data_IF_721776145526
#
_entry.id   IF_721776145526
#
_cell.length_a   1.000
_cell.length_b   1.000
_cell.length_c   1.000
_cell.angle_alpha   90.00
_cell.angle_beta   90.00
_cell.angle_gamma   90.00
#
_symmetry.space_group_name_H-M   'P 1'
#
loop_
_entity.id
_entity.type
_entity.pdbx_description
1 polymer ?
#
# COMPACT_ATOMS: atom_id res chain seq x y z
N UNK A 1 -23.26 -9.15 43.42
CA UNK A 1 -21.84 -8.66 42.50
C UNK A 1 -22.48 -8.09 41.13
N UNK A 2 -22.07 -7.31 40.50
CA UNK A 2 -22.50 -6.57 39.04
C UNK A 2 -21.50 -7.34 38.36
N UNK A 3 -21.60 -8.03 37.71
CA UNK A 3 -20.37 -8.83 36.24
C UNK A 3 -20.08 -7.71 35.70
N UNK A 4 -18.82 -6.66 35.87
CA UNK A 4 -18.44 -5.95 34.87
C UNK A 4 -17.81 -6.13 33.55
N UNK A 5 -19.05 -6.59 32.38
CA UNK A 5 -17.97 -7.15 31.59
C UNK A 5 -17.59 -6.00 30.70
N UNK A 6 -16.38 -5.98 30.77
CA UNK A 6 -15.12 -4.59 30.66
C UNK A 6 -15.00 -5.02 28.74
N UNK A 7 -15.15 -6.01 28.29
CA UNK A 7 -14.32 -6.23 26.67
C UNK A 7 -15.55 -6.81 25.85
N UNK A 8 -16.46 -6.77 24.69
CA UNK A 8 -17.24 -7.39 24.12
C UNK A 8 -15.98 -8.15 22.97
N UNK A 9 -15.68 -9.43 23.23
CA UNK A 9 -15.35 -10.27 22.18
C UNK A 9 -15.75 -10.09 20.89
N UNK A 10 -15.07 -9.50 19.51
CA UNK A 10 -15.13 -10.09 18.31
C UNK A 10 -15.68 -11.02 18.12
N UNK A 11 -16.33 -11.26 17.51
CA UNK A 11 -17.05 -12.98 16.57
C UNK A 11 -16.70 -13.21 15.34
N UNK A 12 -16.41 -12.12 15.07
CA UNK A 12 -16.12 -11.74 13.45
C UNK A 12 -16.70 -11.03 12.78
N UNK A 13 -17.64 -9.89 13.47
CA UNK A 13 -18.15 -8.77 12.41
C UNK A 13 -17.06 -7.84 11.78
N UNK A 14 -16.22 -7.43 12.60
CA UNK A 14 -15.39 -6.51 11.96
C UNK A 14 -14.31 -7.16 11.21
N UNK A 15 -14.05 -8.17 10.83
CA UNK A 15 -13.39 -9.20 9.66
C UNK A 15 -14.45 -8.78 8.70
N UNK A 16 -15.83 -9.42 8.90
CA UNK A 16 -16.87 -9.10 7.96
C UNK A 16 -16.71 -7.72 7.12
N UNK A 17 -17.05 -6.78 8.02
CA UNK A 17 -16.77 -5.43 7.63
C UNK A 17 -15.34 -5.04 7.26
N UNK A 18 -14.45 -5.41 7.25
CA UNK A 18 -13.09 -4.95 6.79
C UNK A 18 -12.98 -5.88 5.13
N UNK A 19 -13.49 -7.08 5.15
CA UNK A 19 -13.80 -7.91 3.91
C UNK A 19 -14.42 -7.21 2.97
N UNK A 20 -15.79 -6.59 3.49
CA UNK A 20 -16.80 -5.90 2.62
C UNK A 20 -16.33 -5.13 1.73
N UNK A 21 -15.50 -3.71 2.69
CA UNK A 21 -14.75 -3.41 1.89
C UNK A 21 -13.70 -3.28 0.78
N UNK A 22 -13.20 -4.43 0.97
CA UNK A 22 -12.28 -5.55 -0.35
C UNK A 22 -12.34 -4.96 -1.72
N UNK A 23 -11.27 -3.90 -2.52
CA UNK A 23 -11.65 -3.79 -3.79
C UNK A 23 -11.86 -5.29 -4.70
N UNK A 24 -13.07 -5.53 -5.29
CA UNK A 24 -12.78 -6.94 -6.16
C UNK A 24 -11.91 -6.80 -7.42
N UNK A 25 -10.42 -7.32 -6.78
CA UNK A 25 -9.53 -7.56 -8.20
C UNK A 25 -10.23 -8.64 -8.61
N UNK A 26 -10.23 -8.65 -9.61
CA UNK A 26 -10.19 -10.66 -10.65
C UNK A 26 -8.97 -10.54 -10.66
N UNK A 27 -8.50 -11.27 -9.85
CA UNK A 27 -7.40 -12.38 -10.02
C UNK A 27 -7.38 -13.26 -10.18
N UNK A 28 -8.44 -13.53 -11.06
CA UNK A 28 -9.04 -14.98 -12.26
C UNK A 28 -8.60 -14.78 -13.68
N UNK A 29 -8.32 -13.67 -13.64
CA UNK A 29 -7.52 -13.08 -15.24
C UNK A 29 -6.15 -13.27 -15.17
N UNK A 30 -5.64 -13.71 -13.81
CA UNK A 30 -4.34 -13.71 -14.02
C UNK A 30 -3.40 -15.02 -14.19
N UNK A 31 -3.63 -15.86 -15.13
CA UNK A 31 -2.94 -17.10 -15.09
C UNK A 31 -1.60 -17.46 -15.34
N UNK A 32 -1.49 -17.41 -13.54
CA UNK A 32 -0.14 -17.70 -12.89
C UNK A 32 -0.12 -18.68 -11.78
N UNK A 33 0.81 -19.58 -11.89
CA UNK A 33 0.83 -20.69 -10.60
C UNK A 33 1.30 -19.58 -9.30
N UNK A 34 0.18 -20.33 -8.43
CA UNK A 34 0.47 -19.66 -7.18
C UNK A 34 1.19 -20.19 -5.68
N UNK A 35 1.60 -19.97 -4.88
CA UNK A 35 1.78 -20.65 -3.28
C UNK A 35 0.78 -20.20 -2.36
N UNK A 36 0.02 -20.95 -2.28
CA UNK A 36 -1.05 -20.92 -1.57
C UNK A 36 -0.27 -20.84 -0.06
N UNK A 37 -0.74 -19.71 0.97
CA UNK A 37 -0.32 -19.62 2.26
C UNK A 37 -1.80 -19.06 2.83
N UNK A 38 -1.73 -19.30 4.64
CA UNK A 38 -2.59 -19.21 5.14
C UNK A 38 -2.28 -18.23 5.82
N UNK A 39 -3.34 -16.91 6.21
CA UNK A 39 -2.99 -15.74 7.03
C UNK A 39 -3.78 -15.93 8.46
N UNK A 40 -2.88 -15.54 9.08
CA UNK A 40 -3.42 -15.16 10.42
C UNK A 40 -3.13 -13.79 11.04
N UNK A 41 -3.94 -13.02 10.83
CA UNK A 41 -3.80 -11.75 11.07
C UNK A 41 -4.63 -11.15 12.45
N UNK A 42 -4.14 -10.45 13.11
CA UNK A 42 -4.61 -10.95 14.94
C UNK A 42 -5.29 -8.69 14.78
N UNK A 43 -4.04 -8.46 14.60
CA UNK A 43 -4.77 -6.86 14.62
C UNK A 43 -5.46 -5.97 13.73
N UNK A 44 -6.31 -5.25 13.89
CA UNK A 44 -6.80 -4.46 12.81
C UNK A 44 -6.13 -3.59 11.71
N UNK A 45 -4.88 -2.97 12.11
CA UNK A 45 -3.99 -2.65 11.24
C UNK A 45 -3.54 -3.07 10.57
N UNK A 46 -2.94 -4.91 10.46
CA UNK A 46 -2.50 -5.63 9.42
C UNK A 46 -3.74 -5.87 8.40
N UNK A 47 -4.93 -6.47 9.61
CA UNK A 47 -6.33 -6.88 8.24
C UNK A 47 -6.45 -5.92 7.72
N UNK A 48 -6.27 -4.64 8.30
CA UNK A 48 -6.71 -3.44 7.30
C UNK A 48 -5.69 -3.51 5.79
N UNK A 49 -4.60 -3.40 6.25
CA UNK A 49 -3.49 -3.21 4.97
C UNK A 49 -3.22 -4.10 4.19
N UNK A 50 -3.70 -5.38 4.69
CA UNK A 50 -3.34 -6.49 3.97
C UNK A 50 -4.70 -6.67 2.66
N UNK A 51 -5.95 -6.46 3.11
CA UNK A 51 -7.07 -6.29 2.65
C UNK A 51 -7.03 -4.95 1.12
N UNK A 52 -6.44 -4.06 1.96
CA UNK A 52 -6.08 -2.84 0.81
C UNK A 52 -5.03 -2.51 0.11
N UNK A 53 -4.28 -3.71 0.13
CA UNK A 53 -2.97 -3.10 -0.10
C UNK A 53 -2.00 -4.42 -1.05
N UNK A 54 -2.29 -5.71 -0.51
CA UNK A 54 -1.54 -6.80 -0.50
C UNK A 54 -1.85 -6.95 -2.53
N UNK A 55 -3.49 -7.23 -2.55
CA UNK A 55 -3.80 -7.62 -3.86
C UNK A 55 -3.01 -6.54 -4.93
N UNK A 56 -2.59 -4.95 -4.49
CA UNK A 56 -2.75 -3.79 -5.36
C UNK A 56 -1.05 -4.24 -5.53
N UNK A 57 -0.09 -4.56 -4.30
CA UNK A 57 0.94 -4.39 -4.73
C UNK A 57 1.31 -5.87 -5.49
N UNK A 58 0.65 -7.21 -5.19
CA UNK A 58 0.83 -8.55 -6.05
C UNK A 58 0.75 -8.33 -7.68
N UNK A 59 -0.10 -7.30 -7.81
CA UNK A 59 -0.49 -7.41 -9.70
C UNK A 59 0.80 -6.49 -9.94
N UNK A 60 0.85 -5.51 -9.38
CA UNK A 60 1.56 -4.55 -9.96
C UNK A 60 3.19 -5.55 -10.01
N UNK A 61 3.47 -5.88 -9.49
CA UNK A 61 4.65 -6.63 -9.08
C UNK A 61 4.62 -7.66 -10.00
N UNK A 62 3.99 -8.72 -10.01
CA UNK A 62 3.80 -9.62 -11.10
C UNK A 62 3.40 -8.66 -13.15
N UNK A 63 3.08 -7.47 -12.81
CA UNK A 63 2.79 -6.77 -14.24
C UNK A 63 5.04 -6.72 -14.38
N UNK A 64 5.30 -5.86 -13.53
CA UNK A 64 6.60 -6.00 -13.58
C UNK A 64 7.45 -6.86 -14.08
N UNK A 65 7.10 -7.83 -13.22
CA UNK A 65 8.34 -9.50 -13.45
C UNK A 65 8.04 -10.16 -14.67
N UNK A 66 6.48 -10.33 -14.66
CA UNK A 66 6.10 -11.19 -16.06
C UNK A 66 5.86 -9.98 -17.95
N UNK A 67 4.54 -9.23 -17.54
CA UNK A 67 4.23 -8.37 -19.02
C UNK A 67 5.05 -7.54 -19.25
N UNK A 68 5.98 -6.82 -18.58
CA UNK A 68 6.89 -5.80 -18.94
C UNK A 68 8.28 -6.46 -19.81
N UNK A 69 8.64 -7.36 -18.86
CA UNK A 69 9.68 -8.14 -19.64
C UNK A 69 9.40 -8.79 -20.89
N UNK A 70 8.08 -9.03 -21.27
CA UNK A 70 7.92 -9.16 -22.78
C UNK A 70 8.07 -7.97 -23.76
N UNK A 71 8.16 -6.50 -23.65
CA UNK A 71 8.15 -5.89 -24.37
C UNK A 71 9.55 -4.85 -24.15
N UNK A 72 9.52 -4.85 -23.11
CA UNK A 72 10.76 -3.81 -22.25
C UNK A 72 11.80 -4.25 -22.60
N UNK A 73 12.81 -3.45 -22.41
CA UNK A 73 14.49 -3.90 -22.44
C UNK A 73 14.83 -4.59 -20.95
N UNK A 74 15.37 -5.86 -20.62
CA UNK A 74 15.60 -6.31 -19.48
C UNK A 74 16.63 -5.43 -18.53
N UNK A 75 17.18 -4.64 -18.86
CA UNK A 75 18.03 -3.42 -17.87
C UNK A 75 16.58 -2.79 -16.92
N UNK A 76 15.59 -2.11 -18.03
CA UNK A 76 14.97 -1.08 -17.46
C UNK A 76 14.13 -2.08 -16.68
N UNK A 77 13.09 -3.47 -16.40
CA UNK A 77 12.87 -3.83 -16.40
C UNK A 77 13.77 -4.53 -14.27
N UNK A 78 14.90 -4.44 -14.47
CA UNK A 78 16.02 -4.80 -13.60
C UNK A 78 15.56 -4.11 -12.39
N UNK A 79 15.83 -2.45 -12.94
CA UNK A 79 16.15 -1.43 -12.52
C UNK A 79 14.72 -1.09 -11.99
N UNK A 80 13.50 -1.46 -11.78
CA UNK A 80 12.40 -1.19 -11.60
C UNK A 80 12.02 -2.38 -10.31
N UNK A 81 12.68 -3.77 -10.54
CA UNK A 81 12.18 -4.73 -9.74
C UNK A 81 13.40 -4.18 -8.41
N UNK A 82 14.83 -3.91 -8.42
CA UNK A 82 15.94 -3.91 -7.73
C UNK A 82 15.28 -3.15 -6.68
N UNK A 83 14.52 -1.44 -7.29
CA UNK A 83 14.04 -0.22 -6.34
C UNK A 83 12.70 -0.71 -5.76
N UNK A 84 12.37 -1.54 -6.14
CA UNK A 84 10.85 -2.44 -5.01
C UNK A 84 11.53 -3.63 -4.24
N UNK A 85 12.96 -4.29 -4.43
CA UNK A 85 13.50 -4.89 -3.38
C UNK A 85 13.72 -4.15 -2.60
N UNK A 86 14.26 -3.57 -2.75
CA UNK A 86 15.19 -2.26 -1.46
C UNK A 86 14.52 -1.64 -0.86
N UNK A 87 13.39 -1.42 -1.80
CA UNK A 87 12.09 -0.35 -0.60
C UNK A 87 11.37 -1.74 0.17
N UNK A 88 11.30 -2.83 0.07
CA UNK A 88 10.74 -3.86 0.54
C UNK A 88 11.54 -4.56 2.07
N UNK A 89 13.09 -4.00 1.17
CA UNK A 89 13.75 -4.64 2.98
C UNK A 89 14.21 -3.42 3.52
N UNK A 90 14.34 -2.35 3.09
CA UNK A 90 14.43 -1.35 4.28
C UNK A 90 13.40 -1.50 5.19
N UNK A 91 11.87 -1.19 4.71
CA UNK A 91 10.79 -1.85 5.84
C UNK A 91 10.79 -2.43 6.54
N UNK A 92 11.19 -3.87 5.51
CA UNK A 92 11.40 -4.69 6.70
C UNK A 92 12.54 -5.23 8.56
N UNK A 93 13.42 -4.03 7.51
CA UNK A 93 15.09 -4.18 8.37
C UNK A 93 14.33 -3.05 9.87
N UNK A 94 13.33 -2.11 9.21
CA UNK A 94 13.26 -1.12 10.62
C UNK A 94 12.03 -1.68 11.40
N UNK A 95 11.10 -2.92 10.89
CA UNK A 95 10.19 -3.83 11.30
C UNK A 95 10.89 -4.44 12.28
N UNK A 96 12.06 -5.02 11.76
CA UNK A 96 12.97 -6.02 12.77
C UNK A 96 13.46 -5.22 13.74
N UNK A 97 14.01 -4.10 13.46
CA UNK A 97 14.51 -3.19 14.54
C UNK A 97 13.90 -2.65 15.40
N UNK A 98 12.31 -2.37 15.29
CA UNK A 98 11.35 -1.98 16.20
C UNK A 98 10.89 -3.28 16.83
N UNK A 99 10.87 -4.46 16.35
CA UNK A 99 10.23 -5.75 17.39
C UNK A 99 11.38 -5.93 18.82
N UNK A 100 12.81 -6.18 17.75
CA UNK A 100 14.35 -5.89 18.71
C UNK A 100 14.55 -5.35 19.65
N UNK A 101 13.80 -3.77 19.12
CA UNK A 101 13.67 -2.76 20.45
C UNK A 101 12.95 -2.88 21.44
N UNK A 102 12.04 -3.22 20.83
CA UNK A 102 10.42 -3.97 21.92
C UNK A 102 10.78 -4.87 22.93
N UNK A 103 11.57 -6.14 22.15
CA UNK A 103 11.89 -6.71 22.92
C UNK A 103 12.63 -6.79 24.24
N UNK A 104 13.88 -5.87 23.82
CA UNK A 104 14.84 -5.30 24.38
C UNK A 104 14.31 -4.54 25.79
N UNK A 105 13.29 -3.77 25.48
CA UNK A 105 12.26 -2.67 26.45
C UNK A 105 11.95 -3.88 27.71
N UNK A 106 11.39 -4.80 27.17
CA UNK A 106 10.23 -5.98 27.88
C UNK A 106 11.39 -6.65 28.74
N UNK A 107 12.76 -6.88 28.48
CA UNK A 107 14.07 -7.62 29.21
C UNK A 107 14.39 -6.72 30.10
N UNK A 108 14.39 -5.12 29.81
CA UNK A 108 15.00 -4.12 30.88
C UNK A 108 14.29 -3.78 31.71
N UNK A 109 12.60 -4.32 31.52
CA UNK A 109 11.52 -3.79 32.71
C UNK A 109 11.00 -5.04 33.02
N UNK A 110 12.12 -5.92 33.08
CA UNK A 110 10.61 -7.41 33.61
C UNK A 110 9.52 -7.56 33.07
N UNK A 111 9.13 -7.21 31.94
CA UNK A 111 7.77 -7.65 31.36
C UNK A 111 7.69 -9.60 30.91
N UNK A 112 6.57 -9.92 31.24
CA UNK A 112 6.74 -11.40 31.22
C UNK A 112 5.44 -11.89 30.59
N UNK A 113 4.35 -10.90 30.46
CA UNK A 113 3.23 -11.11 29.92
C UNK A 113 2.86 -9.89 28.70
N UNK A 114 2.45 -10.76 27.66
CA UNK A 114 2.32 -9.58 26.37
C UNK A 114 0.84 -9.43 26.12
N UNK A 115 0.30 -8.34 25.48
CA UNK A 115 -0.47 -7.59 25.48
C UNK A 115 -1.65 -8.71 24.26
N UNK A 116 -2.36 -9.66 24.59
CA UNK A 116 -3.52 -10.04 22.98
C UNK A 116 -4.22 -9.28 22.97
N UNK A 117 -5.09 -9.71 21.02
CA UNK A 117 -5.87 -9.06 20.48
C UNK A 117 -6.87 -10.27 21.19
N UNK A 118 -8.05 -9.97 21.63
CA UNK A 118 -9.89 -10.54 21.84
C UNK A 118 -10.39 -10.66 20.86
N UNK A 119 -10.01 -10.35 19.66
CA UNK A 119 -10.59 -10.89 18.47
C UNK A 119 -10.24 -11.65 17.80
N UNK A 120 -11.17 -12.30 16.87
CA UNK A 120 -11.18 -13.26 15.75
C UNK A 120 -9.76 -12.89 14.88
N UNK A 121 -8.73 -13.70 14.66
CA UNK A 121 -8.01 -13.49 13.69
C UNK A 121 -8.33 -13.51 12.24
N UNK A 122 -8.26 -12.79 11.57
CA UNK A 122 -8.49 -12.78 9.47
C UNK A 122 -7.77 -13.89 9.47
N UNK A 123 -8.61 -15.26 9.01
CA UNK A 123 -8.09 -16.51 8.37
C UNK A 123 -8.46 -16.39 6.88
N UNK A 124 -7.65 -16.00 5.99
CA UNK A 124 -7.80 -16.65 4.52
C UNK A 124 -6.32 -17.41 3.77
N UNK A 125 -6.79 -17.78 3.14
CA UNK A 125 -5.98 -18.76 2.30
C UNK A 125 -5.49 -17.76 0.79
N UNK A 126 -4.55 -16.98 0.80
CA UNK A 126 -3.86 -16.45 -0.10
C UNK A 126 -2.91 -17.16 -0.85
N UNK A 127 -2.98 -16.95 -2.50
CA UNK A 127 -2.41 -17.12 -3.45
C UNK A 127 -1.07 -16.25 -3.91
N UNK A 128 -0.19 -16.65 -3.68
CA UNK A 128 1.24 -15.66 -3.77
C UNK A 128 2.28 -16.23 -5.00
N UNK A 129 1.88 -14.83 -5.85
CA UNK A 129 2.24 -15.24 -7.47
C UNK A 129 3.53 -14.76 -7.68
N UNK A 130 3.93 -13.81 -6.92
CA UNK A 130 5.60 -13.21 -7.21
C UNK A 130 6.16 -13.55 -6.09
N UNK A 131 7.62 -13.00 -5.90
CA UNK A 131 8.49 -12.73 -4.40
C UNK A 131 8.11 -11.74 -4.02
N UNK A 132 8.61 -10.45 -4.66
CA UNK A 132 7.77 -9.18 -4.12
C UNK A 132 6.47 -9.58 -3.08
N UNK A 133 5.46 -10.13 -3.58
CA UNK A 133 4.29 -10.57 -2.84
C UNK A 133 4.57 -11.21 -1.82
N UNK A 134 5.42 -12.03 -1.66
CA UNK A 134 5.43 -12.79 -0.26
C UNK A 134 6.59 -12.30 0.35
N UNK A 135 7.22 -11.37 -0.26
CA UNK A 135 7.85 -10.82 1.02
C UNK A 135 7.14 -9.21 1.51
N UNK A 136 6.33 -8.68 0.94
CA UNK A 136 5.12 -7.82 1.14
C UNK A 136 4.31 -8.74 2.13
N UNK A 137 3.80 -10.30 2.13
CA UNK A 137 3.27 -10.65 3.28
C UNK A 137 3.89 -11.12 4.51
N UNK A 138 5.32 -11.16 4.16
CA UNK A 138 6.01 -11.73 5.57
C UNK A 138 6.21 -10.03 6.55
N UNK A 139 6.12 -8.79 5.71
CA UNK A 139 6.40 -7.25 6.46
C UNK A 139 5.08 -7.03 7.10
N UNK A 140 3.59 -7.25 6.42
CA UNK A 140 2.37 -7.48 7.32
C UNK A 140 2.61 -8.34 8.19
N UNK A 141 3.07 -9.36 8.37
CA UNK A 141 2.96 -10.30 9.19
C UNK A 141 4.05 -9.59 10.53
N UNK A 142 5.47 -9.33 10.24
CA UNK A 142 5.82 -8.27 11.33
C UNK A 142 5.01 -7.64 11.91
N UNK A 143 3.98 -6.54 11.23
CA UNK A 143 3.54 -5.74 11.44
C UNK A 143 2.39 -6.25 12.24
N UNK A 144 1.98 -6.69 12.03
CA UNK A 144 0.74 -7.89 12.96
C UNK A 144 2.02 -8.18 14.47
N UNK A 145 2.42 -8.70 14.61
CA UNK A 145 3.69 -8.96 15.50
C UNK A 145 3.92 -7.99 16.37
N UNK A 146 4.54 -6.84 15.77
CA UNK A 146 4.99 -5.32 16.36
C UNK A 146 3.76 -4.57 17.07
N UNK A 147 2.39 -4.65 16.33
CA UNK A 147 1.67 -4.17 16.97
C UNK A 147 0.86 -4.94 18.79
N UNK A 148 0.73 -5.87 18.83
CA UNK A 148 0.71 -6.42 20.34
C UNK A 148 1.73 -6.02 21.46
N UNK A 149 3.08 -6.01 20.81
CA UNK A 149 4.46 -5.49 21.66
C UNK A 149 4.24 -4.07 21.86
N UNK A 150 3.91 -3.19 20.94
CA UNK A 150 3.75 -1.60 21.40
C UNK A 150 2.62 -1.59 22.42
N UNK A 151 1.63 -2.14 22.36
CA UNK A 151 0.60 -1.91 23.24
C UNK A 151 0.94 -2.50 24.33
N UNK A 152 1.50 -3.48 24.82
CA UNK A 152 2.15 -3.81 25.78
C UNK A 152 3.43 -2.98 26.33
N UNK A 153 4.11 -2.38 25.71
CA UNK A 153 4.75 -0.91 26.27
C UNK A 153 4.16 0.10 26.82
N UNK A 154 3.05 0.25 25.95
CA UNK A 154 1.88 1.61 26.14
C UNK A 154 1.22 1.25 27.56
N UNK A 155 0.87 -0.31 27.74
CA UNK A 155 0.05 -0.81 29.05
C UNK A 155 0.64 -0.60 30.20
N UNK A 156 2.57 -1.13 30.48
CA UNK A 156 3.25 -0.69 31.42
C UNK A 156 4.02 0.56 31.67
N UNK A 157 3.49 1.39 30.55
CA UNK A 157 3.97 2.77 30.85
C UNK A 157 5.37 3.11 30.52
N UNK A 158 6.34 2.11 29.68
CA UNK A 158 7.54 1.89 29.22
C UNK A 158 7.46 2.69 28.18
N UNK A 159 6.79 3.38 26.99
CA UNK A 159 6.17 4.24 26.24
C UNK A 159 5.61 5.07 26.40
N UNK A 160 5.03 6.36 25.99
CA UNK A 160 3.77 7.01 26.40
C UNK A 160 3.22 6.65 24.55
N UNK A 161 1.25 7.07 25.37
CA UNK A 161 0.74 6.60 24.39
C UNK A 161 1.12 7.58 22.76
N UNK A 162 1.34 8.68 23.29
CA UNK A 162 1.84 9.57 21.83
C UNK A 162 2.84 9.11 20.86
N UNK A 163 4.07 8.18 21.54
CA UNK A 163 4.84 7.22 20.73
C UNK A 163 4.39 6.35 20.25
N UNK A 164 3.95 5.59 21.06
CA UNK A 164 3.08 4.39 20.65
C UNK A 164 2.29 4.64 19.05
N UNK A 165 1.61 6.00 19.24
CA UNK A 165 1.19 6.13 18.09
C UNK A 165 1.55 6.59 16.87
N UNK A 166 2.90 7.18 17.02
CA UNK A 166 3.49 7.70 16.17
C UNK A 166 4.20 7.08 15.13
N UNK A 167 4.92 5.83 16.23
CA UNK A 167 5.38 4.60 15.91
C UNK A 167 4.45 3.57 14.71
N UNK A 168 2.90 3.18 15.62
CA UNK A 168 1.90 2.67 14.71
C UNK A 168 1.89 3.20 13.33
N UNK A 169 1.58 4.88 13.24
CA UNK A 169 1.29 5.89 12.11
C UNK A 169 2.46 5.52 11.62
N UNK A 170 3.47 5.54 11.57
CA UNK A 170 4.89 5.09 10.86
C UNK A 170 4.76 4.04 10.14
N UNK A 171 4.89 3.08 10.61
CA UNK A 171 4.86 1.94 10.18
C UNK A 171 3.49 1.49 8.97
N UNK A 172 2.40 2.14 8.93
CA UNK A 172 1.38 2.16 8.63
C UNK A 172 1.48 2.51 7.29
N UNK A 173 2.12 4.18 7.43
CA UNK A 173 2.78 4.97 5.96
C UNK A 173 3.73 4.65 5.37
N UNK A 174 4.49 4.10 6.04
CA UNK A 174 5.84 3.07 5.59
C UNK A 174 4.99 1.76 4.47
N UNK A 175 4.44 0.63 4.93
CA UNK A 175 3.92 -0.04 4.09
C UNK A 175 2.98 0.16 3.52
N UNK A 176 1.91 1.14 2.89
CA UNK A 176 1.20 1.96 2.42
C UNK A 176 1.99 2.41 1.50
N UNK A 177 3.39 2.98 1.79
CA UNK A 177 3.60 3.56 0.38
C UNK A 177 4.73 2.58 -0.36
N UNK A 178 5.21 1.35 0.11
CA UNK A 178 5.70 0.22 -1.03
C UNK A 178 4.49 -0.23 -2.48
N UNK A 179 3.17 -0.69 -1.21
CA UNK A 179 2.26 -0.68 -2.27
C UNK A 179 2.34 0.32 -3.40
N UNK A 180 2.37 1.92 -2.85
CA UNK A 180 2.09 2.74 -3.42
C UNK A 180 3.14 3.68 -4.76
N UNK A 181 4.73 2.64 -4.36
CA UNK A 181 5.59 2.70 -5.33
C UNK A 181 5.42 1.48 -6.12
N UNK A 182 4.81 0.45 -5.97
CA UNK A 182 4.77 -0.85 -7.09
C UNK A 182 4.24 -0.09 -8.08
N UNK A 183 2.66 0.23 -7.65
CA UNK A 183 1.72 0.93 -8.27
C UNK A 183 2.50 2.18 -9.27
N UNK A 184 3.35 2.59 -8.99
CA UNK A 184 4.02 4.05 -9.16
C UNK A 184 4.77 3.35 -10.65
N UNK A 185 5.90 2.15 -10.24
CA UNK A 185 6.57 2.15 -11.13
C UNK A 185 5.98 1.47 -12.01
N UNK A 186 5.35 0.44 -11.89
CA UNK A 186 4.05 -0.52 -13.17
C UNK A 186 3.67 0.38 -14.07
N UNK A 187 3.15 1.68 -13.49
CA UNK A 187 2.38 2.35 -13.71
C UNK A 187 3.49 3.21 -14.99
N UNK A 188 4.78 3.51 -14.92
CA UNK A 188 6.20 3.98 -15.36
C UNK A 188 6.16 3.48 -16.59
N UNK A 189 6.40 1.87 -15.84
CA UNK A 189 6.62 0.72 -17.42
C UNK A 189 5.53 0.69 -18.35
N UNK A 190 3.95 0.69 -18.15
CA UNK A 190 2.98 1.10 -18.98
C UNK A 190 3.47 1.98 -19.61
N UNK A 191 3.23 3.05 -19.46
CA UNK A 191 3.34 4.26 -20.43
C UNK A 191 4.62 3.97 -21.16
N UNK A 192 5.51 3.66 -21.11
CA UNK A 192 7.19 3.19 -21.80
C UNK A 192 6.48 2.17 -22.64
N UNK A 193 5.95 1.24 -22.86
CA UNK A 193 5.15 -0.13 -23.47
C UNK A 193 4.41 0.64 -24.12
N UNK A 194 3.68 1.47 -24.22
CA UNK A 194 2.69 2.18 -25.01
C UNK A 194 3.39 3.68 -25.85
N UNK A 195 4.31 3.82 -25.26
CA UNK A 195 5.32 4.79 -26.49
C UNK A 195 6.02 3.50 -27.53
N UNK A 196 6.31 2.94 -27.08
CA UNK A 196 7.25 1.68 -27.87
C UNK A 196 6.62 0.75 -28.53
N UNK A 197 4.91 0.59 -28.51
CA UNK A 197 4.19 -0.05 -29.15
C UNK A 197 3.33 1.04 -30.59
N UNK A 198 3.20 2.66 -29.91
CA UNK A 198 2.89 3.25 -30.68
C UNK A 198 4.43 3.75 -31.80
N UNK A 199 5.52 3.67 -31.71
CA UNK A 199 6.70 4.18 -32.30
C UNK A 199 6.98 2.53 -33.50
N UNK A 200 6.37 1.27 -33.08
CA UNK A 200 6.84 0.32 -33.81
C UNK A 200 5.00 0.52 -35.07
N UNK A 201 4.27 0.61 -34.31
CA UNK A 201 2.97 1.19 -35.75
C UNK A 201 3.29 1.90 -36.06
N UNK A 202 3.77 3.19 -35.87
CA UNK A 202 4.34 3.96 -36.58
C UNK A 202 5.79 3.82 -37.83
N UNK A 203 6.24 3.21 -37.52
CA UNK A 203 7.20 2.52 -38.31
C UNK A 203 6.97 1.41 -39.31
N UNK A 204 5.95 0.31 -39.05
CA UNK A 204 5.12 -0.23 -39.40
C UNK A 204 4.49 0.16 -40.82
N UNK A 205 3.83 1.55 -40.31
CA UNK A 205 2.97 2.48 -41.27
C UNK A 205 4.13 3.38 -42.34
N UNK A 206 4.77 3.41 -42.09
CA UNK A 206 6.16 4.08 -42.91
C UNK A 206 6.48 3.30 -43.81
N UNK A 207 6.83 2.03 -43.16
CA UNK A 207 7.51 0.92 -44.12
C UNK A 207 6.69 0.19 -45.28
N UNK A 208 5.15 0.22 -44.95
CA UNK A 208 3.63 0.00 -45.79
C UNK A 208 3.87 0.86 -46.79
N UNK A 209 4.11 2.20 -46.42
CA UNK A 209 3.89 3.26 -47.16
C UNK A 209 5.39 3.79 -48.35
N UNK A 210 5.87 3.23 -48.08
CA UNK A 210 7.27 3.22 -48.94
C UNK A 210 7.29 1.77 -49.60
N UNK A 211 6.69 0.86 -49.65
CA UNK A 211 6.62 -0.22 -50.43
C UNK A 211 5.51 -0.08 -51.65
N UNK A 212 4.43 0.61 -50.94
CA UNK A 212 3.38 1.24 -51.76
C UNK A 212 4.14 1.94 -53.10
N UNK A 213 4.81 2.95 -52.95
CA UNK A 213 5.52 3.65 -54.07
C UNK A 213 6.81 2.99 -54.65
N UNK A 214 6.56 2.03 -54.37
CA UNK A 214 7.63 1.10 -55.46
C UNK A 214 7.20 -0.14 -56.38
N UNK A 215 5.93 0.03 -56.51
CA UNK A 215 5.01 -0.63 -57.08
C UNK A 215 4.50 -0.47 -58.03
N UNK A 216 4.37 0.52 -58.32
CA UNK A 216 4.15 1.47 -59.90
C UNK A 216 5.13 1.09 -61.48
N UNK A 217 5.57 0.21 -61.29
CA UNK A 217 6.43 -0.07 -62.52
C UNK A 217 6.36 -1.52 -62.52
N UNK A 218 5.55 -2.58 -62.63
CA UNK A 218 5.61 -3.77 -63.53
C UNK A 218 4.15 -4.44 -63.55
N UNK A 219 3.75 -4.77 -64.94
CA UNK A 219 2.66 -5.11 -65.43
C UNK A 219 2.52 -6.57 -65.16
N UNK A 220 1.32 -7.21 -64.90
CA UNK A 220 1.02 -8.48 -65.30
C UNK A 220 0.32 -9.94 -64.88
N UNK A 221 -0.09 -9.83 -64.97
CA UNK A 221 -1.55 -11.37 -64.46
C UNK A 221 -0.74 -12.61 -63.28
N UNK A 222 -1.89 -13.06 -62.65
CA UNK A 222 -2.83 -14.03 -62.46
C UNK A 222 -3.75 -13.54 -61.32
N UNK A 223 -4.79 -13.98 -61.54
CA UNK A 223 -5.88 -14.02 -60.47
C UNK A 223 -6.06 -15.68 -59.80
N UNK A 224 -6.78 -16.11 -58.90
CA UNK A 224 -6.80 -16.20 -57.43
C UNK A 224 -7.21 -17.21 -57.22
N UNK A 225 -6.73 -17.76 -55.50
CA UNK A 225 -7.10 -18.75 -54.65
C UNK A 225 -7.39 -18.38 -53.43
N UNK A 226 -8.40 -18.62 -52.63
CA UNK A 226 -8.80 -17.66 -51.45
C UNK A 226 -8.03 -18.44 -50.05
N UNK A 227 -8.34 -18.19 -49.00
CA UNK A 227 -7.43 -18.24 -48.13
C UNK A 227 -7.94 -17.38 -46.72
N UNK A 228 -8.56 -18.18 -46.06
CA UNK A 228 -9.80 -18.00 -44.64
C UNK A 228 -9.23 -16.72 -43.67
N UNK A 229 -9.88 -16.17 -43.53
CA UNK A 229 -9.49 -14.72 -42.82
C UNK A 229 -9.75 -15.42 -40.92
N UNK A 230 -8.54 -15.41 -40.86
CA UNK A 230 -8.28 -15.37 -39.37
C UNK A 230 -8.79 -14.12 -38.65
N UNK A 231 -10.59 -14.06 -38.05
CA UNK A 231 -10.49 -13.17 -36.99
C UNK A 231 -9.96 -12.37 -36.06
N UNK A 232 -9.10 -11.95 -36.35
CA UNK A 232 -7.60 -11.08 -35.07
C UNK A 232 -8.49 -10.53 -34.00
N UNK A 233 -9.38 -11.23 -32.93
CA UNK A 233 -10.67 -10.29 -32.06
C UNK A 233 -9.57 -9.58 -31.24
N UNK A 234 -9.74 -7.88 -31.49
CA UNK A 234 -8.80 -7.23 -30.74
C UNK A 234 -9.72 -6.61 -29.43
N UNK A 235 -9.13 -7.68 -28.73
CA UNK A 235 -9.69 -7.56 -27.00
C UNK A 235 -8.77 -5.88 -26.52
N UNK A 236 -9.58 -5.55 -26.40
CA UNK A 236 -8.91 -4.20 -25.97
C UNK A 236 -9.57 -4.43 -24.14
N UNK A 237 -8.58 -4.48 -23.74
CA UNK A 237 -8.50 -4.26 -22.09
C UNK A 237 -8.98 -3.09 -21.77
N UNK A 238 -10.11 -3.37 -20.54
CA UNK A 238 -10.82 -2.60 -20.16
C UNK A 238 -9.67 -1.28 -19.44
N UNK A 239 -9.97 -0.11 -19.66
CA UNK A 239 -9.26 1.08 -18.82
C UNK A 239 -9.61 0.84 -17.60
N UNK A 240 -9.27 0.63 -16.73
CA UNK A 240 -9.25 0.75 -15.10
C UNK A 240 -9.32 2.39 -14.86
N UNK A 241 -10.74 2.63 -15.51
CA UNK A 241 -10.98 4.19 -14.69
C UNK A 241 -10.98 4.46 -13.37
N UNK A 242 -9.53 5.63 -13.27
CA UNK A 242 -9.16 6.48 -11.66
C UNK A 242 -10.68 6.71 -11.51
N UNK A 243 -11.51 6.34 -10.57
CA UNK A 243 -12.24 7.35 -9.69
C UNK A 243 -12.40 6.71 -8.47
N UNK A 244 -11.18 6.63 -7.27
CA UNK A 244 -11.76 6.54 -6.08
C UNK A 244 -10.70 6.30 -4.90
N UNK A 245 -9.70 7.26 -5.24
CA UNK A 245 -8.38 7.38 -4.49
C UNK A 245 -8.20 8.77 -3.77
N UNK A 246 -9.17 9.85 -4.25
CA UNK A 246 -9.26 11.21 -3.41
C UNK A 246 -10.09 11.60 -2.31
N UNK A 247 -11.08 10.50 -1.51
CA UNK A 247 -11.64 11.38 -1.21
C UNK A 247 -11.61 11.27 0.69
N UNK A 248 -10.59 10.36 1.07
CA UNK A 248 -10.47 10.45 2.59
C UNK A 248 -9.33 11.24 2.83
N UNK A 249 -8.89 12.13 2.14
CA UNK A 249 -7.71 13.35 2.51
C UNK A 249 -8.43 14.74 2.89
N UNK A 250 -9.72 14.24 3.61
CA UNK A 250 -10.38 16.06 4.03
C UNK A 250 -10.83 15.61 5.14
N UNK A 251 -11.03 15.03 6.05
CA UNK A 251 -11.76 15.40 7.78
C UNK A 251 -10.41 15.28 8.82
N UNK A 252 -9.24 16.18 8.82
CA UNK A 252 -8.38 16.79 9.90
C UNK A 252 -8.41 18.07 9.57
N UNK A 253 -9.19 18.99 9.52
CA UNK A 253 -8.86 20.24 9.79
C UNK A 253 -9.72 20.31 10.72
N UNK A 254 -8.54 20.38 12.06
CA UNK A 254 -9.03 20.89 13.69
C UNK A 254 -9.67 22.41 13.45
N UNK A 255 -10.37 22.35 14.17
CA UNK A 255 -10.89 23.85 14.03
C UNK A 255 -10.27 25.16 14.75
N UNK A 256 -9.15 25.45 14.10
CA UNK A 256 -8.78 26.32 15.14
C UNK A 256 -9.34 27.55 15.73
N UNK A 257 -10.12 27.61 16.70
CA UNK A 257 -11.05 28.71 17.58
C UNK A 257 -10.13 29.72 17.16
N UNK A 258 -10.94 30.45 16.59
CA UNK A 258 -10.51 32.28 16.37
C UNK A 258 -11.02 33.01 17.89
N UNK A 259 -9.95 33.57 18.46
CA UNK A 259 -9.86 34.14 19.73
C UNK A 259 -10.35 35.67 18.98
N UNK A 260 -11.40 36.28 19.51
CA UNK A 260 -11.66 37.54 19.05
C UNK A 260 -10.55 38.57 19.82
N UNK A 261 -10.18 39.29 19.02
CA UNK A 261 -9.32 40.45 19.50
C UNK A 261 -9.86 41.47 20.20
N UNK A 262 -9.70 41.86 21.43
CA UNK A 262 -9.90 43.00 22.09
C UNK A 262 -8.55 44.00 21.76
N UNK A 263 -9.83 44.77 21.28
CA UNK A 263 -8.79 46.29 21.45
C UNK A 263 -8.28 46.74 22.48
N UNK A 264 -7.08 47.42 22.64
CA UNK A 264 -6.30 48.12 23.50
C UNK A 264 -7.26 49.16 23.18
N UNK A 265 -6.98 49.64 25.00
CA UNK A 265 -6.85 51.12 25.92
C UNK A 265 -6.03 51.05 27.48
N UNK A 266 -4.99 52.14 27.37
CA UNK A 266 -4.35 52.18 28.77
C UNK A 266 -4.99 53.52 28.94
N UNK A 267 -4.45 54.03 29.67
CA UNK A 267 -3.59 53.69 31.00
C UNK A 267 -4.54 55.07 32.40
N UNK A 268 -4.17 54.50 33.82
CA UNK A 268 -4.15 55.27 34.68
C UNK A 268 -3.50 54.99 35.97
N UNK A 269 -2.52 55.32 36.86
CA UNK A 269 -2.66 56.35 37.34
C UNK A 269 -2.66 55.65 38.93
N UNK A 270 -1.15 54.62 39.69
CA UNK A 270 -0.49 55.32 41.14
C UNK A 270 -1.95 55.01 42.09
N UNK A 271 -1.42 54.32 43.33
CA UNK A 271 -0.95 55.15 44.79
C UNK A 271 -0.44 54.16 45.50
N UNK A 272 0.68 53.84 46.09
CA UNK A 272 1.05 54.18 47.93
C UNK A 272 0.38 53.28 48.24
N UNK A 273 1.14 51.89 48.53
CA UNK A 273 1.78 52.04 50.05
C UNK A 273 1.44 52.02 51.18
N UNK A 274 1.24 50.86 52.52
CA UNK A 274 1.40 50.90 53.44
C UNK A 274 2.12 49.92 54.41
N UNK A 275 3.32 49.89 55.17
CA UNK A 275 3.90 49.36 56.03
C UNK A 275 2.99 47.99 57.36
N UNK A 276 3.70 47.67 58.01
CA UNK A 276 3.23 47.26 59.17
C UNK A 276 3.52 46.03 59.11
N UNK A 277 4.38 45.31 59.74
CA UNK A 277 5.02 45.06 60.86
C UNK A 277 4.03 43.86 61.77
N UNK A 278 4.81 42.74 62.68
CA UNK A 278 5.03 42.11 63.56
C UNK A 278 3.63 41.42 64.14
N UNK A 279 3.91 40.12 64.18
CA UNK A 279 3.99 39.19 65.42
C UNK A 279 4.05 38.03 65.33
#
# INVERSE_FOLDING_TARGET
MADTQIVKVDQGAVNDRILAKEVKTDFRRVEAASVKMMTHFTSAEAKRLFVRFFSTLQLNAHFVSVIARTKLKHEDVERVEAALRERLESVTDDLNKAIDGAEALFKNNGITSFATYDTMPLELEVGIISSSGRRYFEVLNKLDQLMPLLQTLEIHEVITPRDADIQRAGFKRAIRSVAGTARNLATGLRRRMNEFSAKEAEHERLKAATSDGKMESAEEEASPVGGEELDDGKEQLPILSHEAADAEASTEKVAEEKKPRRKTSAPLAQREAVEGTES
#
